data_IF_377724726736
#
_entry.id   IF_377724726736
#
_cell.length_a   1.000
_cell.length_b   1.000
_cell.length_c   1.000
_cell.angle_alpha   90.00
_cell.angle_beta   90.00
_cell.angle_gamma   90.00
#
_symmetry.space_group_name_H-M   'P 1'
#
loop_
_entity.id
_entity.type
_entity.pdbx_description
1 polymer ?
#
# COMPACT_ATOMS: atom_id res chain seq x y z
N UNK A 1 65.65 -47.45 -39.49
CA UNK A 1 65.70 -46.79 -38.77
C UNK A 1 66.81 -47.77 -37.42
N UNK A 2 68.18 -46.65 -37.07
CA UNK A 2 68.69 -47.52 -36.30
C UNK A 2 68.65 -47.72 -34.99
N UNK A 3 69.36 -48.03 -33.94
CA UNK A 3 69.14 -48.24 -32.41
C UNK A 3 69.45 -46.56 -31.99
N UNK A 4 70.24 -45.56 -32.47
CA UNK A 4 70.27 -44.45 -31.70
C UNK A 4 69.26 -43.95 -32.02
N UNK A 5 68.30 -43.68 -33.16
CA UNK A 5 66.96 -43.00 -33.38
C UNK A 5 65.72 -43.87 -32.72
N UNK A 6 65.98 -44.89 -32.35
CA UNK A 6 65.02 -45.48 -31.27
C UNK A 6 65.33 -44.77 -29.85
N UNK A 7 66.36 -45.08 -29.58
CA UNK A 7 66.47 -44.38 -28.24
C UNK A 7 65.79 -42.90 -28.19
N UNK A 8 66.61 -42.09 -29.19
CA UNK A 8 66.17 -40.60 -28.97
C UNK A 8 64.05 -40.70 -29.24
N UNK A 9 63.66 -41.65 -29.79
CA UNK A 9 62.34 -41.65 -30.21
C UNK A 9 61.88 -41.79 -28.33
N UNK A 10 62.24 -42.76 -27.76
CA UNK A 10 62.21 -43.23 -26.72
C UNK A 10 62.08 -42.25 -25.79
N UNK A 11 63.45 -41.97 -25.38
CA UNK A 11 63.79 -40.70 -24.62
C UNK A 11 62.31 -39.34 -24.91
N UNK A 12 62.18 -38.94 -26.38
CA UNK A 12 61.24 -38.12 -26.50
C UNK A 12 59.64 -38.15 -26.02
N UNK A 13 58.98 -39.60 -25.82
CA UNK A 13 58.43 -40.27 -25.42
C UNK A 13 58.35 -40.12 -24.00
N UNK A 14 59.67 -40.44 -23.25
CA UNK A 14 59.25 -39.79 -21.78
C UNK A 14 59.01 -39.10 -21.43
N UNK A 15 59.88 -37.92 -22.06
CA UNK A 15 59.88 -36.77 -21.57
C UNK A 15 58.46 -35.74 -21.88
N UNK A 16 58.06 -36.35 -22.90
CA UNK A 16 56.44 -36.46 -23.65
C UNK A 16 55.33 -37.01 -22.33
N UNK A 17 55.49 -37.82 -22.02
CA UNK A 17 54.92 -38.04 -20.96
C UNK A 17 54.66 -37.69 -19.34
N UNK A 18 56.10 -37.30 -19.13
CA UNK A 18 56.16 -36.54 -17.78
C UNK A 18 55.89 -35.06 -17.87
N UNK A 19 55.64 -34.65 -19.11
CA UNK A 19 54.70 -33.20 -19.32
C UNK A 19 53.29 -33.49 -19.37
N UNK A 20 52.97 -34.90 -19.63
CA UNK A 20 51.23 -35.07 -19.70
C UNK A 20 51.10 -35.25 -18.48
N UNK A 21 51.53 -35.85 -17.27
CA UNK A 21 51.28 -36.43 -16.29
C UNK A 21 51.13 -34.97 -15.02
N UNK A 22 51.95 -34.06 -15.37
CA UNK A 22 52.13 -32.22 -14.91
C UNK A 22 51.27 -31.27 -15.33
N UNK A 23 50.88 -32.10 -16.76
CA UNK A 23 49.71 -31.23 -17.18
C UNK A 23 47.99 -31.39 -16.62
N UNK A 24 48.28 -33.38 -16.33
CA UNK A 24 47.32 -33.18 -15.77
C UNK A 24 46.72 -33.17 -14.62
N UNK A 25 48.07 -33.50 -13.85
CA UNK A 25 48.16 -33.02 -11.82
C UNK A 25 48.02 -31.50 -11.98
N UNK A 26 47.85 -30.54 -12.75
CA UNK A 26 47.54 -29.24 -12.92
C UNK A 26 46.18 -29.20 -13.41
N UNK A 27 45.21 -29.87 -14.02
CA UNK A 27 44.34 -29.44 -14.66
C UNK A 27 43.45 -30.21 -13.19
N UNK A 28 43.66 -31.32 -12.87
CA UNK A 28 42.98 -31.72 -11.21
C UNK A 28 43.26 -30.37 -9.95
N UNK A 29 44.29 -29.86 -9.90
CA UNK A 29 44.05 -28.82 -8.99
C UNK A 29 43.85 -28.03 -9.31
N UNK A 30 43.21 -27.35 -10.73
CA UNK A 30 42.44 -26.04 -11.05
C UNK A 30 41.04 -26.58 -10.81
N UNK A 31 40.74 -28.21 -10.66
CA UNK A 31 39.49 -28.39 -10.72
C UNK A 31 39.11 -28.75 -9.57
N UNK A 32 40.08 -28.90 -8.49
CA UNK A 32 39.67 -28.80 -7.28
C UNK A 32 39.15 -27.49 -6.43
N UNK A 33 40.35 -26.76 -7.09
CA UNK A 33 40.16 -24.94 -6.75
C UNK A 33 38.51 -24.95 -7.46
N UNK A 34 38.27 -24.55 -8.13
CA UNK A 34 36.93 -24.49 -9.26
C UNK A 34 35.56 -25.07 -8.16
N UNK A 35 35.70 -26.39 -7.73
CA UNK A 35 34.74 -26.80 -7.38
C UNK A 35 35.33 -26.23 -5.77
N UNK A 36 35.86 -25.66 -5.21
CA UNK A 36 36.15 -25.16 -3.83
C UNK A 36 35.40 -23.98 -4.14
N UNK A 37 35.41 -23.32 -4.98
CA UNK A 37 34.92 -21.58 -5.50
C UNK A 37 33.46 -21.98 -5.68
N UNK A 38 32.99 -23.06 -6.31
CA UNK A 38 31.48 -23.06 -6.20
C UNK A 38 30.74 -23.65 -5.28
N UNK A 39 31.62 -24.41 -4.24
CA UNK A 39 30.70 -24.40 -3.17
C UNK A 39 30.77 -23.27 -1.98
N UNK A 40 31.82 -22.39 -2.00
CA UNK A 40 31.78 -21.34 -1.54
C UNK A 40 30.64 -20.13 -1.78
N UNK A 41 30.67 -20.27 -3.13
CA UNK A 41 29.00 -19.79 -3.94
C UNK A 41 28.43 -20.00 -3.74
N UNK A 42 28.15 -21.39 -3.55
CA UNK A 42 26.14 -21.91 -3.05
C UNK A 42 26.06 -21.52 -1.57
N UNK A 43 26.94 -22.08 -0.58
CA UNK A 43 26.81 -21.15 0.36
C UNK A 43 26.45 -19.57 0.80
N UNK A 44 27.16 -18.91 -0.13
CA UNK A 44 26.77 -17.69 0.00
C UNK A 44 25.45 -17.29 -0.10
N UNK A 45 25.06 -17.64 -1.25
CA UNK A 45 23.69 -18.15 -2.10
C UNK A 45 22.39 -18.43 -1.50
N UNK A 46 22.92 -19.38 -0.49
CA UNK A 46 22.01 -19.95 0.16
C UNK A 46 21.86 -19.29 1.51
N UNK A 47 23.18 -18.21 1.79
CA UNK A 47 22.72 -17.54 3.21
C UNK A 47 21.74 -16.16 2.79
N UNK A 48 22.24 -15.90 1.12
CA UNK A 48 21.31 -14.40 0.98
C UNK A 48 19.84 -14.85 0.92
N UNK A 49 19.86 -15.84 0.29
CA UNK A 49 17.80 -16.63 -0.22
C UNK A 49 17.42 -16.65 1.53
N UNK A 50 18.12 -17.17 2.39
CA UNK A 50 17.62 -17.37 3.86
C UNK A 50 17.64 -16.05 4.26
N UNK A 51 18.34 -14.93 4.20
CA UNK A 51 18.31 -13.32 4.88
C UNK A 51 17.38 -12.63 3.95
N UNK A 52 16.96 -13.04 2.72
CA UNK A 52 16.08 -12.58 1.68
C UNK A 52 14.45 -12.68 1.64
N UNK A 53 14.27 -14.00 2.65
CA UNK A 53 13.00 -14.90 3.15
C UNK A 53 12.78 -14.53 4.76
N UNK A 54 13.76 -14.00 5.50
CA UNK A 54 13.67 -13.53 6.37
C UNK A 54 13.14 -11.54 6.83
N UNK A 55 13.22 -11.01 5.58
CA UNK A 55 12.98 -9.75 5.11
C UNK A 55 11.61 -9.57 4.48
N UNK A 56 11.42 -10.55 3.62
CA UNK A 56 9.87 -10.77 2.91
C UNK A 56 8.90 -10.80 4.30
N UNK A 57 9.65 -11.86 5.35
CA UNK A 57 8.23 -12.17 6.54
C UNK A 57 7.93 -10.84 7.56
N UNK A 58 9.71 -10.24 7.47
CA UNK A 58 9.44 -8.55 8.24
C UNK A 58 8.54 -8.02 7.51
N UNK A 59 8.68 -7.46 6.02
CA UNK A 59 7.79 -7.04 5.14
C UNK A 59 6.40 -7.13 5.29
N UNK A 60 5.72 -8.41 5.36
CA UNK A 60 4.61 -9.21 4.99
C UNK A 60 3.77 -8.63 6.65
N UNK A 61 4.92 -8.61 7.93
CA UNK A 61 4.36 -8.68 8.95
C UNK A 61 4.28 -6.75 9.22
N UNK A 62 5.16 -5.98 8.87
CA UNK A 62 4.68 -5.09 8.91
C UNK A 62 3.80 -4.16 8.29
N UNK A 63 3.50 -4.43 7.23
CA UNK A 63 2.29 -4.29 6.23
C UNK A 63 1.01 -4.47 6.76
N UNK A 64 0.61 -6.00 7.39
CA UNK A 64 0.23 -6.61 8.05
C UNK A 64 -0.59 -5.37 9.32
N UNK A 65 0.29 -5.01 10.28
CA UNK A 65 0.32 -4.20 11.31
C UNK A 65 0.29 -2.49 11.20
N UNK A 66 0.78 -2.27 10.03
CA UNK A 66 -0.01 -1.06 9.16
C UNK A 66 -1.24 -0.80 8.68
N UNK A 67 -1.96 -2.12 8.41
CA UNK A 67 -2.97 -2.12 7.79
C UNK A 67 -3.84 -2.29 8.52
N UNK A 68 -3.76 -2.97 9.63
CA UNK A 68 -4.59 -3.03 11.26
C UNK A 68 -4.61 -1.90 11.60
N UNK A 69 -3.91 -1.12 11.60
CA UNK A 69 -3.83 0.65 12.11
C UNK A 69 -4.27 1.56 10.75
N UNK A 70 -4.42 1.48 10.03
CA UNK A 70 -4.90 2.50 8.81
C UNK A 70 -6.46 2.05 9.44
N UNK A 71 -7.11 0.51 9.16
CA UNK A 71 -8.47 0.41 9.19
C UNK A 71 -8.95 0.86 10.56
N UNK A 72 -8.32 0.71 11.68
CA UNK A 72 -8.57 1.19 13.24
C UNK A 72 -8.79 2.91 12.56
N UNK A 73 -8.05 3.31 12.16
CA UNK A 73 -8.26 4.93 12.43
C UNK A 73 -8.87 5.68 11.39
N UNK A 74 -9.53 4.79 9.95
CA UNK A 74 -10.63 4.95 9.55
C UNK A 74 -11.93 4.63 9.96
N UNK A 75 -12.10 3.46 10.92
CA UNK A 75 -13.17 3.49 11.81
C UNK A 75 -13.82 4.50 12.72
N UNK A 76 -12.51 4.34 13.26
CA UNK A 76 -12.80 5.79 14.29
C UNK A 76 -13.06 7.15 14.12
N UNK A 77 -12.47 7.26 13.12
CA UNK A 77 -13.07 8.48 12.51
C UNK A 77 -14.43 8.70 12.02
N UNK A 78 -14.90 7.53 11.12
CA UNK A 78 -16.50 7.64 10.55
C UNK A 78 -17.17 7.10 11.77
N UNK A 79 -17.26 6.47 13.14
CA UNK A 79 -18.04 6.49 14.12
C UNK A 79 -17.74 7.74 15.12
N UNK A 80 -16.99 8.48 15.07
CA UNK A 80 -17.15 9.28 15.53
C UNK A 80 -18.26 10.96 14.88
N UNK A 81 -18.15 10.52 13.78
CA UNK A 81 -18.70 11.82 12.64
C UNK A 81 -20.47 10.94 12.43
N UNK A 82 -20.33 9.98 12.66
CA UNK A 82 -21.91 9.41 12.90
C UNK A 82 -22.78 9.37 13.63
N UNK A 83 -21.73 9.56 15.02
CA UNK A 83 -22.43 9.69 16.42
C UNK A 83 -22.96 11.21 16.75
N UNK A 84 -21.55 11.94 16.02
CA UNK A 84 -21.88 13.70 16.40
C UNK A 84 -22.85 13.79 15.16
N UNK A 85 -23.18 13.37 14.04
CA UNK A 85 -24.64 13.91 13.09
C UNK A 85 -25.35 13.25 13.47
N UNK A 86 -25.71 12.09 14.22
CA UNK A 86 -26.34 11.66 14.82
C UNK A 86 -27.71 12.14 15.91
N UNK A 87 -26.47 12.65 16.74
CA UNK A 87 -27.18 13.51 17.85
C UNK A 87 -27.51 14.72 17.59
N UNK A 88 -26.61 15.48 16.63
CA UNK A 88 -27.17 16.99 16.68
C UNK A 88 -27.29 16.86 14.57
N UNK A 89 -28.50 16.27 13.77
CA UNK A 89 -28.47 16.09 12.71
C UNK A 89 -28.46 17.41 11.94
N UNK A 90 -27.35 18.28 12.29
CA UNK A 90 -27.59 19.47 11.39
C UNK A 90 -25.78 20.04 10.93
N UNK A 91 -25.98 19.94 9.78
CA UNK A 91 -24.30 20.78 9.01
C UNK A 91 -24.90 21.86 8.62
N UNK A 92 -24.49 23.12 9.15
CA UNK A 92 -24.70 24.71 8.45
C UNK A 92 -26.03 24.63 8.93
N UNK A 93 -26.89 25.98 8.10
CA UNK A 93 -28.38 25.95 8.41
C UNK A 93 -29.28 24.32 8.12
N UNK A 94 -28.71 23.83 7.57
CA UNK A 94 -29.59 22.08 6.98
C UNK A 94 -29.37 21.43 7.56
N UNK A 95 -30.88 21.03 8.36
CA UNK A 95 -31.15 19.97 8.75
C UNK A 95 -31.76 18.46 8.62
N UNK A 96 -31.11 17.44 9.02
CA UNK A 96 -31.25 16.28 8.52
C UNK A 96 -31.97 15.25 8.69
N UNK A 97 -33.11 14.34 8.23
CA UNK A 97 -33.86 13.21 8.75
C UNK A 97 -33.67 12.08 8.93
N UNK A 98 -32.50 11.60 8.15
CA UNK A 98 -32.09 10.56 7.57
C UNK A 98 -30.06 10.89 7.78
N UNK A 99 -29.49 9.71 8.66
CA UNK A 99 -27.99 9.30 8.21
C UNK A 99 -27.73 8.30 7.95
N UNK A 100 -27.50 7.27 6.81
CA UNK A 100 -27.24 6.32 6.80
C UNK A 100 -25.46 6.12 6.66
N UNK A 101 -24.89 5.42 7.75
CA UNK A 101 -23.56 4.91 7.34
C UNK A 101 -23.66 3.88 6.50
N UNK A 102 -21.95 3.86 5.79
CA UNK A 102 -21.24 2.97 4.83
C UNK A 102 -22.28 2.35 3.80
N UNK A 103 -23.29 3.69 3.05
CA UNK A 103 -24.26 2.44 1.78
C UNK A 103 -23.27 2.03 1.06
N UNK A 104 -23.06 1.07 0.81
CA UNK A 104 -22.78 0.19 -0.68
C UNK A 104 -23.91 0.29 -1.67
N UNK A 105 -24.15 0.24 -3.03
CA UNK A 105 -24.75 0.26 -4.01
C UNK A 105 -23.88 -0.34 -5.10
N UNK A 106 -24.84 -1.45 -5.83
CA UNK A 106 -24.06 -1.56 -7.01
C UNK A 106 -25.47 -1.71 -8.32
N UNK A 107 -25.15 -0.75 -9.31
CA UNK A 107 -26.26 -0.94 -10.47
C UNK A 107 -25.10 -0.49 -11.80
N UNK A 108 -25.44 -0.72 -12.87
CA UNK A 108 -25.26 -0.72 -14.53
C UNK A 108 -23.40 -0.66 -14.28
N UNK A 109 -23.16 -1.85 -13.72
CA UNK A 109 -21.47 -2.01 -13.52
C UNK A 109 -20.88 -0.50 -13.15
N UNK A 110 -21.33 -0.52 -12.01
CA UNK A 110 -20.68 0.71 -11.36
C UNK A 110 -20.74 -0.04 -9.80
N UNK A 111 -20.15 0.15 -9.14
CA UNK A 111 -20.03 -0.36 -7.63
C UNK A 111 -19.57 0.82 -6.78
N UNK A 112 -19.97 1.05 -5.39
CA UNK A 112 -19.19 2.33 -4.66
C UNK A 112 -19.93 1.82 -3.44
N UNK A 113 -18.87 2.48 -2.09
CA UNK A 113 -19.04 2.99 -0.79
C UNK A 113 -19.32 3.81 -0.53
N UNK A 114 -20.11 4.98 0.29
CA UNK A 114 -20.33 5.99 0.25
C UNK A 114 -20.16 6.07 2.28
N UNK A 115 -19.08 6.67 2.49
CA UNK A 115 -19.26 6.87 4.23
C UNK A 115 -20.53 7.08 4.70
N UNK A 116 -21.30 7.91 4.67
CA UNK A 116 -22.03 8.82 5.15
C UNK A 116 -23.05 9.49 4.08
N UNK A 117 -24.42 9.07 4.33
CA UNK A 117 -25.32 9.87 3.48
C UNK A 117 -25.91 10.61 4.67
N UNK A 118 -26.42 11.33 4.42
CA UNK A 118 -27.37 12.80 5.11
C UNK A 118 -28.56 13.18 4.09
N UNK A 119 -29.69 13.10 4.44
CA UNK A 119 -30.51 13.31 3.71
C UNK A 119 -31.57 13.97 4.36
N UNK A 120 -32.43 15.08 3.84
CA UNK A 120 -34.02 15.76 4.03
C UNK A 120 -34.60 15.64 2.82
N UNK A 121 -35.97 15.89 2.48
CA UNK A 121 -36.91 16.19 1.61
C UNK A 121 -36.10 17.18 0.42
N UNK A 122 -35.19 17.50 0.41
CA UNK A 122 -34.22 18.81 -0.50
C UNK A 122 -33.09 18.74 -0.78
N UNK A 123 -32.20 18.36 0.13
CA UNK A 123 -30.39 17.89 0.08
C UNK A 123 -30.20 16.10 0.83
N UNK A 124 -29.15 16.04 -0.39
CA UNK A 124 -28.43 14.95 0.11
C UNK A 124 -27.00 15.54 0.34
N UNK A 125 -26.38 15.20 1.22
CA UNK A 125 -25.00 15.52 1.63
C UNK A 125 -24.23 13.94 1.05
N UNK A 126 -23.22 14.16 0.80
CA UNK A 126 -22.31 12.59 -0.15
C UNK A 126 -21.20 13.22 1.22
N UNK A 127 -20.65 12.77 2.42
CA UNK A 127 -19.64 12.63 3.15
C UNK A 127 -18.80 11.89 2.96
N UNK A 128 -17.32 11.89 2.60
CA UNK A 128 -16.23 11.08 2.86
C UNK A 128 -15.66 11.64 3.83
N UNK A 129 -15.21 10.22 4.56
CA UNK A 129 -14.49 10.42 5.69
C UNK A 129 -13.08 9.87 6.03
N UNK A 130 -12.28 10.71 6.76
CA UNK A 130 -10.56 10.45 6.57
C UNK A 130 -10.60 10.76 8.21
N UNK A 131 -9.57 9.82 8.63
CA UNK A 131 -8.79 10.12 10.15
C UNK A 131 -8.04 11.87 9.49
N UNK A 132 -7.12 11.79 8.54
CA UNK A 132 -6.44 13.20 8.09
C UNK A 132 -6.85 13.25 6.47
N UNK A 133 -7.44 14.58 6.32
CA UNK A 133 -7.52 14.70 4.64
C UNK A 133 -6.47 14.65 4.17
N UNK A 134 -6.19 14.35 2.61
CA UNK A 134 -5.44 14.57 1.84
C UNK A 134 -5.82 14.80 0.74
N UNK A 135 -4.80 15.59 -0.31
CA UNK A 135 -5.59 16.07 -1.69
C UNK A 135 -5.98 14.85 -2.54
N UNK A 136 -5.38 13.72 -2.16
CA UNK A 136 -5.96 13.02 -3.01
C UNK A 136 -7.79 12.39 -3.11
N UNK A 137 -7.85 12.80 -1.48
CA UNK A 137 -9.45 12.15 -1.04
C UNK A 137 -10.19 13.50 -1.29
N UNK A 138 -9.91 14.34 -1.47
CA UNK A 138 -10.69 15.63 -1.70
C UNK A 138 -11.34 15.59 -3.53
N UNK A 139 -9.90 15.02 -4.21
CA UNK A 139 -9.86 14.64 -5.98
C UNK A 139 -10.87 13.48 -5.81
N UNK A 140 -10.26 12.51 -4.57
CA UNK A 140 -11.44 11.16 -5.00
C UNK A 140 -12.84 11.32 -5.40
N UNK A 141 -13.44 12.38 -4.03
CA UNK A 141 -14.40 12.55 -3.79
C UNK A 141 -15.11 13.64 -4.95
N UNK A 142 -14.14 14.48 -5.56
CA UNK A 142 -15.06 15.34 -6.44
C UNK A 142 -15.15 14.48 -8.31
N UNK A 143 -14.08 13.77 -8.42
CA UNK A 143 -13.85 13.09 -9.80
C UNK A 143 -14.42 11.98 -10.02
N UNK A 144 -14.85 11.15 -8.54
CA UNK A 144 -15.50 9.63 -8.58
C UNK A 144 -16.89 9.69 -7.84
N UNK A 145 -16.30 9.46 -6.81
CA UNK A 145 -17.83 9.93 -5.57
C UNK A 145 -18.74 10.82 -6.14
N UNK A 146 -18.37 11.93 -6.39
CA UNK A 146 -19.90 12.65 -6.98
C UNK A 146 -20.25 12.25 -8.28
N UNK A 147 -19.47 11.69 -9.09
CA UNK A 147 -19.92 11.02 -10.36
C UNK A 147 -21.08 9.35 -10.45
N UNK A 148 -20.08 9.05 -9.48
CA UNK A 148 -20.92 7.51 -9.41
C UNK A 148 -21.92 7.46 -8.42
N UNK A 149 -22.35 8.76 -7.56
CA UNK A 149 -23.68 8.90 -6.90
C UNK A 149 -25.06 8.94 -7.62
N UNK A 150 -24.91 10.02 -8.68
CA UNK A 150 -26.32 9.89 -9.27
C UNK A 150 -26.63 9.20 -10.23
N UNK A 151 -25.66 8.21 -10.46
CA UNK A 151 -25.67 6.54 -11.13
C UNK A 151 -26.26 5.66 -10.84
N UNK A 152 -25.93 5.59 -8.84
CA UNK A 152 -26.09 4.72 -7.84
C UNK A 152 -27.88 5.11 -7.18
N UNK A 153 -27.90 6.18 -6.60
CA UNK A 153 -28.77 6.67 -6.42
C UNK A 153 -29.69 7.99 -7.00
N UNK A 154 -30.74 6.49 -8.55
CA UNK A 154 -31.57 7.74 -8.87
C UNK A 154 -32.91 8.29 -8.15
N UNK A 155 -32.74 7.92 -6.81
CA UNK A 155 -33.73 8.21 -5.97
C UNK A 155 -33.98 9.33 -5.62
N UNK A 156 -31.91 10.12 -5.45
CA UNK A 156 -32.32 11.21 -5.27
C UNK A 156 -32.01 12.29 -6.28
N UNK A 157 -32.16 12.32 -7.58
CA UNK A 157 -32.49 12.77 -8.85
C UNK A 157 -33.01 13.90 -8.56
N UNK A 158 -33.84 14.52 -7.94
CA UNK A 158 -34.66 15.76 -7.62
C UNK A 158 -34.16 16.81 -6.03
N UNK A 159 -32.95 15.58 -5.46
CA UNK A 159 -32.21 16.41 -4.36
C UNK A 159 -31.41 17.28 -5.21
N UNK A 160 -30.85 18.49 -4.43
CA UNK A 160 -29.39 19.00 -4.26
C UNK A 160 -28.83 18.29 -3.31
N UNK A 161 -27.24 17.52 -4.26
CA UNK A 161 -26.11 16.96 -3.95
C UNK A 161 -25.34 18.03 -3.55
N UNK A 162 -25.37 17.72 -2.50
CA UNK A 162 -23.82 18.47 -1.95
C UNK A 162 -23.01 17.31 -1.38
N UNK A 163 -21.78 18.00 -1.43
CA UNK A 163 -20.20 16.96 -1.23
C UNK A 163 -19.74 17.54 0.44
N UNK A 164 -19.59 16.82 1.20
CA UNK A 164 -18.73 17.26 2.36
C UNK A 164 -17.37 16.08 2.09
N UNK A 165 -16.26 17.27 3.11
CA UNK A 165 -14.97 15.91 3.66
C UNK A 165 -14.83 16.52 4.68
N UNK A 166 -14.79 15.32 5.60
CA UNK A 166 -14.75 15.36 7.28
C UNK A 166 -13.40 15.02 7.44
N UNK A 167 -13.08 15.14 8.37
CA UNK A 167 -11.78 14.65 8.93
C UNK A 167 -11.29 15.24 9.97
N UNK A 168 -10.59 14.30 11.03
CA UNK A 168 -9.79 15.13 11.94
C UNK A 168 -9.02 15.88 12.37
N UNK A 169 -8.25 15.94 10.99
CA UNK A 169 -6.92 16.97 10.74
C UNK A 169 -7.46 17.24 8.90
N UNK A 170 -7.28 18.97 9.05
CA UNK A 170 -7.21 19.31 7.95
C UNK A 170 -5.45 20.24 7.68
N UNK A 171 -4.75 19.87 6.79
CA UNK A 171 -3.82 21.24 6.72
C UNK A 171 -4.61 22.43 6.36
N UNK A 172 -4.74 23.77 6.39
CA UNK A 172 -4.98 25.04 5.81
C UNK A 172 -4.97 25.30 4.72
N UNK A 173 -4.11 24.82 3.92
CA UNK A 173 -4.24 24.86 2.77
C UNK A 173 -5.16 24.02 1.85
N UNK A 174 -5.12 22.52 1.98
CA UNK A 174 -5.91 21.49 1.78
C UNK A 174 -7.34 22.18 2.08
N UNK A 175 -7.74 23.22 3.51
CA UNK A 175 -9.19 23.18 3.93
C UNK A 175 -9.75 24.96 3.46
N UNK A 176 -8.66 25.29 3.01
CA UNK A 176 -8.95 25.97 1.80
C UNK A 176 -9.34 25.73 0.60
N UNK A 177 -8.62 25.23 -0.41
CA UNK A 177 -8.66 24.27 -1.72
C UNK A 177 -10.16 23.52 -1.41
N UNK A 178 -10.35 23.32 -0.74
CA UNK A 178 -11.65 21.90 0.01
C UNK A 178 -13.18 23.13 -0.19
N UNK A 179 -12.85 23.93 0.29
CA UNK A 179 -13.92 25.18 0.12
C UNK A 179 -14.00 25.71 -0.73
N UNK A 180 -12.83 26.05 -1.48
CA UNK A 180 -13.05 26.73 -3.04
C UNK A 180 -13.64 25.59 -4.04
N UNK A 181 -13.40 24.58 -3.92
CA UNK A 181 -14.07 23.25 -4.80
C UNK A 181 -15.34 23.06 -3.90
N UNK A 182 -16.07 23.91 -3.36
CA UNK A 182 -17.68 23.84 -3.27
C UNK A 182 -17.93 22.70 -2.25
N UNK A 183 -16.92 22.30 -1.80
CA UNK A 183 -16.84 20.70 -0.61
C UNK A 183 -17.08 21.35 0.97
N UNK A 184 -18.36 21.09 1.47
CA UNK A 184 -18.15 21.10 2.79
C UNK A 184 -17.22 20.67 3.84
N UNK A 185 -16.67 21.36 4.53
CA UNK A 185 -15.57 20.63 5.40
C UNK A 185 -16.08 20.53 7.23
N UNK A 186 -16.12 19.24 7.07
CA UNK A 186 -16.56 18.73 8.52
C UNK A 186 -14.81 18.48 9.47
N UNK A 187 -14.53 19.47 10.62
CA UNK A 187 -13.45 19.46 11.43
C UNK A 187 -13.63 19.31 12.58
N UNK A 188 -13.15 17.66 13.45
CA UNK A 188 -13.26 17.74 14.80
C UNK A 188 -13.13 18.79 15.55
N UNK A 189 -13.83 19.01 16.05
CA UNK A 189 -13.66 20.61 17.14
C UNK A 189 -14.31 19.75 18.83
N UNK A 190 -13.56 20.16 19.55
CA UNK A 190 -13.53 19.68 21.07
C UNK A 190 -14.07 20.45 22.01
N UNK A 191 -14.49 20.12 22.81
CA UNK A 191 -14.34 21.20 24.20
C UNK A 191 -14.25 19.96 25.63
N UNK A 192 -13.21 18.94 25.23
CA UNK A 192 -12.84 18.35 26.01
C UNK A 192 -11.94 18.17 26.71
N UNK A 193 -11.54 19.15 27.70
CA UNK A 193 -10.03 19.37 28.59
C UNK A 193 -10.76 19.43 30.13
N UNK A 194 -10.88 18.67 30.82
CA UNK A 194 -10.51 18.23 32.37
C UNK A 194 -9.17 18.39 33.13
N UNK A 195 -8.90 19.50 33.56
CA UNK A 195 -7.65 20.15 33.73
C UNK A 195 -8.04 19.21 35.82
N UNK A 196 -7.02 18.38 35.85
CA UNK A 196 -7.08 17.78 37.29
C UNK A 196 -5.71 18.94 37.74
N UNK A 197 -5.83 19.34 38.20
CA UNK A 197 -4.59 20.15 38.87
C UNK A 197 -3.69 19.37 40.24
N UNK A 198 -2.31 19.43 40.32
CA UNK A 198 -1.31 18.96 41.19
C UNK A 198 -1.47 19.44 42.38
#
# INVERSE_FOLDING_TARGET
MTDDELKDLVAKIAAAQDRADVRQDRADARHAEADARHARIDAQLAKTVTELAKTDAKLESLSAMYGGVSDNQGAVAEEFYYNSLKANPVLGDVRFDLIDKKSTRSRAGVEDEFDLLLVNGQVVYVVEVKYKAHESDLRWLLEVKAVNFPRLFPEYADHEVRLALAAFHFHDDLKQRTLEAGVTVLQRKGDVIESIAA
#
